data_IF_306509806857
#
_entry.id   IF_306509806857
#
_cell.length_a   1.000
_cell.length_b   1.000
_cell.length_c   1.000
_cell.angle_alpha   90.00
_cell.angle_beta   90.00
_cell.angle_gamma   90.00
#
_symmetry.space_group_name_H-M   'P 1'
#
loop_
_entity.id
_entity.type
_entity.pdbx_description
1 polymer ?
#
# COMPACT_ATOMS: atom_id res chain seq x y z
N UNK A 1 -18.22 -6.98 26.29
CA UNK A 1 -17.80 -7.68 24.64
C UNK A 1 -17.36 -6.97 24.08
N UNK A 2 -16.24 -6.16 23.98
CA UNK A 2 -15.72 -5.31 23.22
C UNK A 2 -15.49 -5.64 22.20
N UNK A 3 -16.35 -5.30 21.41
CA UNK A 3 -16.24 -5.31 19.57
C UNK A 3 -15.41 -3.71 19.23
N UNK A 4 -14.03 -4.32 18.70
CA UNK A 4 -13.35 -3.60 17.93
C UNK A 4 -13.42 -3.64 16.82
N UNK A 5 -13.75 -3.13 16.20
CA UNK A 5 -13.94 -3.22 14.56
C UNK A 5 -13.13 -2.64 13.69
N UNK A 6 -12.05 -3.44 14.23
CA UNK A 6 -10.33 -3.44 13.44
C UNK A 6 -10.85 -3.83 11.73
N UNK A 7 -11.56 -4.60 11.29
CA UNK A 7 -11.57 -5.33 10.32
C UNK A 7 -11.52 -4.29 8.65
N UNK A 8 -12.62 -3.33 9.15
CA UNK A 8 -13.32 -2.21 8.56
C UNK A 8 -12.48 -1.22 7.71
N UNK A 9 -11.17 -1.08 8.99
CA UNK A 9 -9.95 -0.42 8.43
C UNK A 9 -9.05 -0.67 7.74
N UNK A 10 -8.46 -2.19 8.49
CA UNK A 10 -7.18 -2.71 7.98
C UNK A 10 -7.37 -3.68 6.34
N UNK A 11 -9.12 -3.34 6.01
CA UNK A 11 -9.01 -4.09 4.70
C UNK A 11 -8.88 -2.93 3.55
N UNK A 12 -9.84 -1.49 3.33
CA UNK A 12 -8.99 -0.44 2.70
C UNK A 12 -7.58 -0.34 3.14
N UNK A 13 -7.19 -0.30 3.83
CA UNK A 13 -5.75 -0.19 4.02
C UNK A 13 -4.48 -0.73 3.50
N UNK A 14 -4.71 -2.25 3.54
CA UNK A 14 -4.25 -3.14 3.22
C UNK A 14 -4.52 -3.79 1.64
N UNK A 15 -5.83 -3.49 1.05
CA UNK A 15 -6.20 -3.45 -0.60
C UNK A 15 -5.73 -2.61 -0.99
N UNK A 16 -5.89 -0.99 -0.29
CA UNK A 16 -6.31 -0.10 -1.48
C UNK A 16 -4.80 0.40 -1.37
N UNK A 17 -4.38 1.15 -0.25
CA UNK A 17 -3.26 2.20 0.44
C UNK A 17 -2.26 1.54 0.48
N UNK A 18 -1.72 0.81 1.01
CA UNK A 18 -0.64 0.02 1.13
C UNK A 18 -0.47 -0.52 -0.52
N UNK A 19 -0.87 -1.37 -1.31
CA UNK A 19 -0.86 -1.34 -2.60
C UNK A 19 -0.24 -0.12 -3.74
N UNK A 20 -1.47 0.80 -3.51
CA UNK A 20 -1.15 2.19 -3.82
C UNK A 20 0.48 2.89 -3.52
N UNK A 21 0.80 2.58 -2.51
CA UNK A 21 2.40 3.30 -2.36
C UNK A 21 3.26 2.26 -2.72
N UNK A 22 3.28 0.64 -2.34
CA UNK A 22 4.16 0.00 -3.49
C UNK A 22 4.03 -0.08 -4.46
N UNK A 23 3.55 0.11 -5.92
CA UNK A 23 2.98 0.28 -7.13
C UNK A 23 3.86 1.33 -7.12
N UNK A 24 3.39 2.45 -6.59
CA UNK A 24 4.31 4.25 -6.96
C UNK A 24 5.72 4.00 -6.37
N UNK A 25 6.17 3.56 -5.61
CA UNK A 25 7.54 2.95 -4.92
C UNK A 25 8.20 2.28 -6.05
N UNK A 26 8.00 0.83 -6.44
CA UNK A 26 8.45 0.27 -7.64
C UNK A 26 8.38 1.13 -8.92
N UNK A 27 7.30 2.20 -9.27
CA UNK A 27 7.49 2.30 -10.18
C UNK A 27 8.83 3.75 -10.61
N UNK A 28 8.82 4.50 -8.96
CA UNK A 28 9.80 5.13 -9.14
C UNK A 28 11.36 4.60 -9.01
N UNK A 29 11.51 3.31 -8.28
CA UNK A 29 12.41 2.67 -7.94
C UNK A 29 12.65 2.18 -9.32
N UNK A 30 12.07 1.35 -10.27
CA UNK A 30 12.40 1.35 -11.59
C UNK A 30 12.69 2.21 -12.73
N UNK A 31 11.68 2.94 -12.98
CA UNK A 31 12.56 4.42 -13.34
C UNK A 31 13.99 4.83 -13.24
N UNK A 32 14.40 5.18 -12.20
CA UNK A 32 15.70 5.37 -11.07
C UNK A 32 16.57 4.30 -11.39
N UNK A 33 16.28 3.25 -12.04
CA UNK A 33 17.03 2.03 -12.42
C UNK A 33 17.46 1.87 -14.00
N UNK A 34 16.56 2.62 -14.35
CA UNK A 34 16.81 2.41 -16.19
C UNK A 34 17.19 3.92 -16.90
N UNK A 35 17.62 4.83 -15.64
CA UNK A 35 18.42 6.00 -16.14
C UNK A 35 19.99 5.78 -15.93
N UNK A 36 20.35 4.42 -16.92
CA UNK A 36 21.89 4.11 -16.52
C UNK A 36 22.15 4.15 -17.99
#
# INVERSE_FOLDING_TARGET
MTDINFPPFFVPFVGLVFPAIAMASLFLHVQKNKIV
#
